data_IF_421560475223
#
_entry.id   IF_421560475223
#
_cell.length_a   1.000
_cell.length_b   1.000
_cell.length_c   1.000
_cell.angle_alpha   90.00
_cell.angle_beta   90.00
_cell.angle_gamma   90.00
#
_symmetry.space_group_name_H-M   'P 1'
#
loop_
_entity.id
_entity.type
_entity.pdbx_description
1 polymer ?
#
# COMPACT_ATOMS: atom_id res chain seq x y z
N UNK A 1 21.99 -27.93 -20.75
CA UNK A 1 21.97 -28.71 -22.00
C UNK A 1 21.22 -29.78 -21.81
N UNK A 2 19.60 -29.32 -21.84
CA UNK A 2 18.30 -29.87 -21.89
C UNK A 2 17.16 -29.59 -21.77
N UNK A 3 16.84 -28.84 -23.18
CA UNK A 3 15.62 -28.12 -23.45
C UNK A 3 14.10 -28.81 -23.35
N UNK A 4 13.24 -28.88 -22.64
CA UNK A 4 12.31 -29.07 -22.46
C UNK A 4 10.85 -27.92 -23.09
N UNK A 5 10.77 -28.59 -24.25
CA UNK A 5 9.64 -28.10 -25.37
C UNK A 5 8.10 -28.94 -24.88
N UNK A 6 7.51 -28.03 -24.50
CA UNK A 6 6.07 -28.08 -23.56
C UNK A 6 4.96 -27.68 -25.24
N UNK A 7 4.84 -28.53 -25.74
CA UNK A 7 3.68 -28.63 -26.97
C UNK A 7 2.32 -28.68 -26.19
N UNK A 8 1.57 -27.42 -26.53
CA UNK A 8 -0.17 -27.29 -26.13
C UNK A 8 -0.71 -27.24 -27.11
N UNK A 9 -1.18 -28.22 -27.44
CA UNK A 9 -2.37 -28.61 -28.75
C UNK A 9 -3.52 -28.04 -28.45
N UNK A 10 -4.00 -26.90 -29.18
CA UNK A 10 -5.57 -26.53 -29.40
C UNK A 10 -6.28 -27.16 -29.64
N UNK A 11 -7.78 -27.86 -29.16
CA UNK A 11 -8.80 -28.40 -29.73
C UNK A 11 -9.97 -27.21 -29.84
N UNK A 12 -10.00 -26.65 -30.93
CA UNK A 12 -11.31 -25.81 -31.73
C UNK A 12 -12.59 -27.09 -31.56
N UNK A 13 -13.38 -26.55 -30.96
CA UNK A 13 -14.70 -27.27 -31.05
C UNK A 13 -15.91 -26.22 -31.41
N UNK A 14 -16.37 -26.33 -32.81
CA UNK A 14 -17.55 -25.30 -33.34
C UNK A 14 -18.88 -26.05 -32.69
N UNK A 15 -19.29 -25.70 -32.04
CA UNK A 15 -20.84 -25.13 -32.05
C UNK A 15 -21.76 -24.45 -32.97
N UNK A 16 -22.04 -24.99 -34.14
CA UNK A 16 -23.21 -24.51 -34.88
C UNK A 16 -24.54 -24.42 -34.39
N UNK A 17 -25.47 -23.54 -33.60
CA UNK A 17 -26.71 -23.71 -33.73
C UNK A 17 -27.57 -22.67 -34.58
N UNK A 18 -28.51 -23.27 -35.00
CA UNK A 18 -29.57 -23.26 -35.92
C UNK A 18 -30.55 -22.52 -35.24
N UNK A 19 -30.82 -21.58 -35.23
CA UNK A 19 -32.17 -20.64 -35.18
C UNK A 19 -33.26 -20.90 -36.13
N UNK A 20 -34.04 -21.20 -35.96
CA UNK A 20 -35.31 -21.83 -36.85
C UNK A 20 -36.66 -21.03 -36.68
N UNK A 21 -36.92 -19.88 -37.83
CA UNK A 21 -37.97 -18.68 -37.68
C UNK A 21 -39.20 -19.44 -37.83
N UNK A 22 -40.28 -19.60 -36.95
CA UNK A 22 -41.66 -19.97 -37.34
C UNK A 22 -42.16 -18.47 -37.34
N UNK A 23 -42.11 -18.16 -38.22
CA UNK A 23 -43.40 -16.61 -38.68
C UNK A 23 -45.01 -17.52 -38.32
N UNK A 24 -45.71 -16.67 -37.71
CA UNK A 24 -47.55 -16.66 -37.19
C UNK A 24 -48.08 -15.45 -37.67
N UNK A 25 -48.25 -15.67 -39.10
CA UNK A 25 -49.35 -14.34 -38.98
C UNK A 25 -51.07 -14.95 -38.35
N UNK A 26 -51.48 -13.92 -37.70
CA UNK A 26 -52.61 -14.09 -37.08
C UNK A 26 -53.31 -12.78 -37.81
N UNK A 27 -54.25 -12.36 -38.54
CA UNK A 27 -55.01 -11.28 -38.74
C UNK A 27 -56.61 -11.27 -37.61
N UNK A 28 -56.55 -10.38 -36.97
CA UNK A 28 -58.13 -10.60 -36.05
C UNK A 28 -58.20 -8.95 -35.93
N UNK A 29 -59.89 -8.30 -36.95
CA UNK A 29 -60.76 -7.79 -36.37
C UNK A 29 -60.05 -6.88 -35.28
N UNK A 30 -60.78 -5.34 -35.30
CA UNK A 30 -61.09 -4.04 -34.74
C UNK A 30 -61.73 -4.64 -33.18
N UNK A 31 -60.97 -3.92 -32.67
CA UNK A 31 -61.14 -2.83 -31.13
C UNK A 31 -60.89 -1.50 -30.98
N UNK A 32 -61.21 -1.17 -30.64
CA UNK A 32 -61.66 0.74 -30.32
C UNK A 32 -60.72 0.65 -30.11
N UNK A 33 -59.58 1.34 -29.88
CA UNK A 33 -58.52 1.44 -28.48
C UNK A 33 -59.22 2.51 -27.74
N UNK A 34 -58.89 1.69 -26.37
CA UNK A 34 -59.30 2.12 -24.76
C UNK A 34 -58.25 3.28 -24.87
N UNK A 35 -57.91 4.36 -24.47
CA UNK A 35 -56.43 5.54 -24.12
C UNK A 35 -55.97 4.66 -23.24
N UNK A 36 -54.70 4.75 -23.47
CA UNK A 36 -53.68 3.95 -22.30
C UNK A 36 -53.72 4.84 -21.16
N UNK A 37 -53.57 4.46 -20.34
CA UNK A 37 -53.41 5.14 -19.08
C UNK A 37 -51.98 5.29 -19.51
N UNK A 38 -51.28 6.10 -19.01
CA UNK A 38 -50.09 6.55 -19.13
C UNK A 38 -49.33 5.83 -18.40
N UNK A 39 -48.57 4.86 -18.69
CA UNK A 39 -47.08 3.67 -18.46
C UNK A 39 -46.50 5.15 -18.25
N UNK A 40 -46.39 5.44 -16.56
CA UNK A 40 -44.93 5.89 -16.25
C UNK A 40 -44.15 5.41 -16.37
N UNK A 41 -43.04 6.30 -17.53
CA UNK A 41 -42.37 5.43 -17.96
C UNK A 41 -41.22 5.17 -16.61
N UNK A 42 -40.29 3.70 -16.89
CA UNK A 42 -39.33 3.83 -15.47
C UNK A 42 -38.78 4.87 -14.72
N UNK A 43 -38.25 4.89 -13.89
CA UNK A 43 -37.34 6.01 -13.68
C UNK A 43 -36.15 6.06 -13.64
N UNK A 44 -35.74 5.70 -14.87
CA UNK A 44 -34.12 5.18 -15.00
C UNK A 44 -33.38 5.03 -13.82
N UNK A 45 -32.64 4.70 -13.52
CA UNK A 45 -31.60 4.83 -12.59
C UNK A 45 -31.06 6.12 -12.73
N UNK A 46 -30.41 6.63 -11.68
CA UNK A 46 -29.72 7.57 -11.56
C UNK A 46 -28.35 7.26 -12.41
N UNK A 47 -28.58 8.34 -13.49
CA UNK A 47 -26.92 7.95 -14.25
C UNK A 47 -25.96 7.49 -13.29
N UNK A 48 -25.08 6.32 -13.40
CA UNK A 48 -23.66 5.99 -12.65
C UNK A 48 -22.85 7.14 -13.36
N UNK A 49 -22.28 8.09 -12.12
CA UNK A 49 -21.16 8.63 -11.88
C UNK A 49 -19.77 7.92 -11.26
N UNK A 50 -18.72 7.71 -12.45
CA UNK A 50 -17.62 7.03 -11.72
C UNK A 50 -16.59 8.24 -11.48
N UNK A 51 -15.75 7.51 -10.80
CA UNK A 51 -14.75 8.37 -10.47
C UNK A 51 -13.14 7.42 -10.46
N UNK A 52 -12.15 8.36 -10.51
CA UNK A 52 -10.54 8.18 -10.91
C UNK A 52 -10.26 8.32 -9.32
N UNK A 53 -9.03 7.40 -9.23
CA UNK A 53 -7.75 7.51 -8.01
C UNK A 53 -6.41 7.07 -8.56
N UNK A 54 -5.74 7.89 -8.68
CA UNK A 54 -3.99 7.26 -8.48
C UNK A 54 -3.73 7.04 -7.46
N UNK A 55 -3.25 5.89 -6.89
CA UNK A 55 -3.21 4.59 -5.68
C UNK A 55 -1.64 5.17 -5.76
N UNK A 56 -1.33 5.32 -6.79
CA UNK A 56 0.52 5.39 -6.75
C UNK A 56 0.64 6.74 -6.58
N UNK A 57 -0.01 7.95 -6.67
CA UNK A 57 0.34 9.25 -6.58
C UNK A 57 0.16 8.97 -4.67
N UNK A 58 -1.42 8.69 -4.33
CA UNK A 58 -1.51 8.71 -2.79
C UNK A 58 -0.44 8.41 -2.08
N UNK A 59 0.15 6.96 -2.56
CA UNK A 59 1.10 6.76 -1.76
C UNK A 59 2.48 7.89 -2.08
N UNK A 60 2.76 8.01 -2.79
CA UNK A 60 3.94 9.02 -3.30
C UNK A 60 3.95 10.55 -2.34
N UNK A 61 3.05 10.97 -2.18
CA UNK A 61 2.53 12.46 -1.76
C UNK A 61 2.07 12.65 -0.58
N UNK A 62 1.49 11.29 0.15
CA UNK A 62 0.93 11.34 1.86
C UNK A 62 1.90 11.08 2.69
N UNK A 63 2.13 12.44 3.27
CA UNK A 63 3.43 12.62 4.31
C UNK A 63 2.97 11.36 5.81
N UNK A 64 1.76 10.62 5.66
CA UNK A 64 2.32 9.73 7.16
C UNK A 64 3.32 8.56 6.01
N UNK A 65 2.64 8.38 5.16
CA UNK A 65 3.50 6.92 4.81
C UNK A 65 4.98 7.60 4.36
N UNK A 66 5.70 8.76 4.32
CA UNK A 66 6.91 9.29 4.46
C UNK A 66 7.26 9.39 5.10
N UNK A 67 6.29 9.49 6.46
CA UNK A 67 7.01 9.68 8.01
C UNK A 67 7.42 7.88 8.38
N UNK A 68 6.54 7.08 7.85
CA UNK A 68 6.51 5.57 8.10
C UNK A 68 7.60 5.12 7.55
N UNK A 69 7.81 5.20 6.75
CA UNK A 69 8.99 4.91 5.65
C UNK A 69 10.39 5.14 6.21
N UNK A 70 10.47 6.66 6.93
CA UNK A 70 11.86 7.07 7.30
C UNK A 70 11.72 6.30 8.54
N UNK A 71 10.70 6.35 9.57
CA UNK A 71 10.93 5.34 10.87
C UNK A 71 11.55 3.72 10.49
N UNK A 72 11.00 3.31 9.42
CA UNK A 72 11.27 2.09 9.12
C UNK A 72 12.78 1.60 8.89
N UNK A 73 13.10 2.58 7.79
CA UNK A 73 14.55 3.34 7.37
C UNK A 73 15.60 2.77 8.77
N UNK A 74 14.96 4.08 9.30
CA UNK A 74 15.94 3.93 10.73
C UNK A 74 15.91 2.25 11.47
N UNK A 75 15.20 1.72 11.61
CA UNK A 75 14.74 0.76 11.85
C UNK A 75 15.73 -0.20 11.28
N UNK A 76 15.72 -0.26 9.90
CA UNK A 76 16.47 -1.47 8.79
C UNK A 76 18.04 -0.89 9.44
N UNK A 77 18.83 0.51 9.81
CA UNK A 77 19.86 0.40 9.90
C UNK A 77 20.21 -0.09 11.48
N UNK A 78 19.28 0.28 12.17
CA UNK A 78 19.71 0.13 12.94
C UNK A 78 19.76 -2.08 13.64
N UNK A 79 18.50 -2.67 12.53
CA UNK A 79 19.29 -3.96 12.39
C UNK A 79 20.36 -4.35 11.92
N UNK A 80 20.55 -3.76 11.01
CA UNK A 80 21.75 -3.79 10.36
C UNK A 80 23.28 -4.01 10.75
N UNK A 81 23.50 -2.70 11.90
CA UNK A 81 24.31 -2.49 13.01
C UNK A 81 24.41 -3.64 13.85
N UNK A 82 23.55 -4.09 14.53
CA UNK A 82 23.23 -4.91 15.82
C UNK A 82 23.98 -6.55 14.89
N UNK A 83 23.30 -6.54 13.15
CA UNK A 83 23.83 -8.05 12.85
C UNK A 83 25.21 -7.89 12.89
N UNK A 84 25.68 -6.78 12.13
CA UNK A 84 27.10 -6.53 11.95
C UNK A 84 28.30 -6.52 13.25
N UNK A 85 27.28 -6.22 14.44
CA UNK A 85 28.19 -6.29 15.91
C UNK A 85 27.76 -7.90 15.87
N UNK A 86 27.02 -8.48 16.01
CA UNK A 86 26.96 -9.80 16.50
C UNK A 86 27.86 -10.75 15.38
N UNK A 87 27.87 -10.60 13.49
CA UNK A 87 29.03 -10.76 13.01
C UNK A 87 30.52 -10.79 13.48
N UNK A 88 30.81 -9.28 14.01
CA UNK A 88 32.05 -9.39 14.39
C UNK A 88 32.18 -10.16 15.86
N UNK A 89 31.89 -10.43 16.81
CA UNK A 89 31.77 -10.84 17.70
C UNK A 89 31.80 -12.57 17.59
N UNK A 90 31.19 -13.25 16.85
CA UNK A 90 31.78 -14.16 16.00
C UNK A 90 33.09 -14.34 16.06
N UNK A 91 33.21 -13.88 15.13
CA UNK A 91 34.56 -13.58 14.23
C UNK A 91 35.61 -13.54 15.03
N UNK A 92 35.56 -12.42 16.56
CA UNK A 92 36.57 -12.00 17.57
C UNK A 92 36.69 -13.47 18.25
N UNK A 93 35.68 -14.29 18.43
CA UNK A 93 36.30 -15.41 19.24
C UNK A 93 36.81 -16.85 18.29
N UNK A 94 36.13 -16.25 16.74
CA UNK A 94 37.57 -17.58 15.84
C UNK A 94 38.78 -17.30 15.72
N UNK A 95 39.07 -15.83 15.99
CA UNK A 95 40.32 -15.28 15.53
C UNK A 95 41.12 -15.79 17.29
N UNK A 96 40.50 -15.60 18.26
CA UNK A 96 40.76 -16.49 19.92
C UNK A 96 41.31 -17.27 19.64
N UNK A 97 40.40 -18.47 19.29
CA UNK A 97 40.37 -20.16 18.94
C UNK A 97 41.77 -20.23 18.34
N UNK A 98 42.42 -19.75 17.01
CA UNK A 98 43.78 -19.48 16.36
C UNK A 98 44.90 -19.55 17.53
N UNK A 99 44.52 -18.95 18.83
CA UNK A 99 45.92 -18.55 19.39
C UNK A 99 45.70 -19.65 20.36
N UNK A 100 44.81 -20.49 20.73
CA UNK A 100 44.41 -21.96 21.40
C UNK A 100 45.02 -23.38 20.96
N UNK A 101 45.53 -24.08 21.96
CA UNK A 101 46.38 -25.48 21.37
C UNK A 101 44.88 -26.35 21.34
N UNK A 102 44.92 -26.66 19.70
CA UNK A 102 43.53 -27.35 19.72
C UNK A 102 43.70 -28.88 20.81
N UNK A 103 42.64 -28.97 21.15
CA UNK A 103 41.83 -30.03 22.30
C UNK A 103 42.10 -29.35 23.95
N UNK A 104 42.71 -28.28 23.82
CA UNK A 104 42.51 -27.77 25.07
C UNK A 104 41.43 -26.88 26.10
N UNK A 105 41.36 -26.79 26.97
CA UNK A 105 40.00 -26.07 27.77
C UNK A 105 39.55 -24.97 27.30
N UNK A 106 40.88 -24.14 26.55
CA UNK A 106 40.10 -23.02 26.36
C UNK A 106 39.99 -22.96 24.97
N UNK A 107 40.53 -23.98 24.21
CA UNK A 107 39.86 -24.02 22.65
C UNK A 107 38.02 -24.62 22.63
N UNK A 108 38.15 -25.39 23.74
CA UNK A 108 36.66 -26.10 23.90
C UNK A 108 35.63 -25.35 24.09
N UNK A 109 36.36 -24.46 25.03
CA UNK A 109 35.22 -23.26 25.72
C UNK A 109 35.07 -22.12 24.77
N UNK A 110 35.93 -22.02 23.85
CA UNK A 110 35.92 -20.87 22.98
C UNK A 110 34.90 -21.56 21.50
N UNK A 111 35.03 -22.87 20.97
CA UNK A 111 34.50 -23.57 20.03
C UNK A 111 33.06 -23.56 20.86
N UNK A 112 32.83 -23.56 21.77
CA UNK A 112 31.29 -23.79 22.62
C UNK A 112 30.70 -22.10 22.69
N UNK A 113 31.23 -21.74 22.88
CA UNK A 113 30.96 -20.21 22.38
C UNK A 113 30.77 -19.02 21.15
N UNK A 114 31.31 -20.30 20.09
CA UNK A 114 31.40 -19.71 18.79
C UNK A 114 30.30 -20.03 18.38
N UNK A 115 30.24 -21.58 18.51
CA UNK A 115 28.32 -22.05 18.19
C UNK A 115 27.71 -21.56 19.05
N UNK A 116 27.17 -20.95 19.88
CA UNK A 116 26.52 -20.10 20.53
C UNK A 116 26.23 -18.70 20.11
N UNK A 117 27.06 -18.42 19.62
CA UNK A 117 26.95 -16.98 18.99
C UNK A 117 26.49 -16.68 17.80
N UNK A 118 27.16 -17.63 17.05
CA UNK A 118 26.83 -18.25 15.33
C UNK A 118 25.51 -18.49 15.78
N UNK A 119 25.00 -19.13 16.33
CA UNK A 119 23.36 -19.52 16.65
C UNK A 119 22.53 -18.41 17.15
N UNK A 120 22.89 -17.12 17.74
CA UNK A 120 22.47 -16.05 18.13
C UNK A 120 22.11 -14.69 17.00
N UNK A 121 23.52 -15.19 16.33
CA UNK A 121 23.31 -14.21 15.12
C UNK A 121 22.16 -14.50 14.04
N UNK A 122 21.97 -16.11 13.52
CA UNK A 122 20.99 -16.61 12.04
C UNK A 122 20.28 -16.50 12.96
N UNK A 123 19.74 -16.26 14.65
CA UNK A 123 18.16 -16.61 14.57
C UNK A 123 17.68 -14.99 14.83
N UNK A 124 18.88 -13.76 15.14
CA UNK A 124 18.97 -12.35 15.15
C UNK A 124 18.48 -12.52 13.64
N UNK A 125 18.94 -12.48 12.86
CA UNK A 125 18.89 -12.64 11.15
C UNK A 125 17.64 -12.20 10.60
N UNK A 126 17.24 -13.87 10.85
CA UNK A 126 16.01 -14.47 10.93
C UNK A 126 14.56 -13.58 10.94
N UNK A 127 14.87 -13.74 12.44
CA UNK A 127 13.40 -13.15 13.18
C UNK A 127 13.55 -11.43 12.58
N UNK A 128 14.78 -10.47 12.64
CA UNK A 128 14.87 -9.13 12.10
C UNK A 128 14.06 -8.72 10.63
N UNK A 129 14.57 -9.68 9.77
CA UNK A 129 14.24 -10.05 8.17
C UNK A 129 12.71 -10.49 8.26
N UNK A 130 11.73 -11.29 9.32
CA UNK A 130 10.21 -11.33 9.19
C UNK A 130 9.60 -10.16 9.89
N UNK A 131 10.23 -9.30 10.68
CA UNK A 131 9.63 -8.52 11.29
C UNK A 131 9.88 -7.38 10.35
N UNK A 132 11.29 -7.11 9.85
CA UNK A 132 11.04 -5.98 8.45
C UNK A 132 10.20 -6.22 8.01
N UNK A 133 10.22 -7.22 7.47
CA UNK A 133 9.62 -7.54 6.30
C UNK A 133 7.29 -6.90 6.50
N UNK A 134 6.99 -7.91 7.95
CA UNK A 134 5.70 -7.36 8.45
C UNK A 134 5.79 -6.15 8.63
N UNK A 135 6.14 -5.35 9.28
CA UNK A 135 6.27 -4.12 9.25
C UNK A 135 6.33 -2.87 7.94
N UNK A 136 6.74 -3.50 7.10
CA UNK A 136 6.69 -2.78 5.91
C UNK A 136 5.37 -3.60 5.31
N UNK A 137 4.55 -4.49 5.47
CA UNK A 137 4.14 -4.75 4.98
C UNK A 137 2.47 -4.22 5.85
N UNK A 138 2.30 -3.81 7.06
CA UNK A 138 1.39 -2.98 8.17
C UNK A 138 1.89 -1.73 7.34
N UNK A 139 2.97 -1.01 7.29
CA UNK A 139 2.69 -0.09 6.54
C UNK A 139 1.89 0.75 5.30
N UNK A 140 1.90 0.06 4.13
CA UNK A 140 1.17 -1.03 3.28
C UNK A 140 0.09 -0.58 3.14
N UNK A 141 -0.29 -1.34 4.43
CA UNK A 141 -1.51 -1.53 4.66
C UNK A 141 -2.67 -1.13 5.25
N UNK A 142 -2.01 -0.05 6.51
CA UNK A 142 -1.99 0.85 7.19
C UNK A 142 -2.98 2.38 6.09
N UNK A 143 -2.13 2.87 5.21
CA UNK A 143 -1.84 3.39 4.21
C UNK A 143 -3.13 3.68 3.28
N UNK A 144 -3.09 2.04 2.69
CA UNK A 144 -4.20 1.91 1.71
C UNK A 144 -5.56 2.15 2.74
N UNK A 145 -5.81 1.22 3.99
CA UNK A 145 -6.84 1.63 4.37
C UNK A 145 -7.73 2.55 4.58
N UNK A 146 -6.68 3.70 5.11
CA UNK A 146 -6.98 5.32 5.14
C UNK A 146 -7.06 5.66 4.44
N UNK A 147 -6.74 5.79 2.76
CA UNK A 147 -7.14 5.92 1.50
C UNK A 147 -8.24 5.82 1.45
N UNK A 148 -8.90 4.53 1.07
CA UNK A 148 -9.89 3.59 0.87
C UNK A 148 -11.15 4.13 1.67
N UNK A 149 -10.81 4.27 3.38
CA UNK A 149 -11.91 5.05 3.88
C UNK A 149 -12.07 6.34 3.30
N UNK A 150 -11.19 7.15 2.79
CA UNK A 150 -11.00 9.00 2.38
C UNK A 150 -12.20 8.69 1.20
N UNK A 151 -11.87 7.84 -0.15
CA UNK A 151 -12.06 7.86 -1.03
C UNK A 151 -13.61 7.12 -0.98
N UNK A 152 -13.94 6.06 -0.03
CA UNK A 152 -15.43 6.06 0.60
C UNK A 152 -16.29 7.05 1.06
N UNK A 153 -16.06 7.87 1.80
CA UNK A 153 -16.25 9.26 2.08
C UNK A 153 -16.89 10.12 0.88
N UNK A 154 -15.90 10.42 0.26
CA UNK A 154 -15.85 11.06 -1.42
C UNK A 154 -17.08 10.54 -2.01
N UNK A 155 -17.10 9.07 -2.28
CA UNK A 155 -17.65 9.01 -3.18
C UNK A 155 -19.27 8.75 -2.56
N UNK A 156 -19.30 8.46 -1.73
CA UNK A 156 -20.73 9.02 -1.31
C UNK A 156 -21.26 10.29 -1.27
N UNK A 157 -20.22 11.15 -0.68
CA UNK A 157 -20.47 12.78 -0.40
C UNK A 157 -20.97 13.41 -2.09
N UNK A 158 -20.04 12.74 -3.08
CA UNK A 158 -20.46 13.34 -4.38
C UNK A 158 -21.08 12.24 -5.18
N UNK A 159 -21.71 11.47 -4.68
CA UNK A 159 -22.98 10.43 -5.03
C UNK A 159 -21.90 9.21 -6.37
N UNK A 160 -20.73 9.17 -6.06
CA UNK A 160 -20.04 8.26 -7.11
C UNK A 160 -20.62 7.00 -6.85
N UNK A 161 -20.95 6.31 -7.95
CA UNK A 161 -21.51 4.79 -7.42
C UNK A 161 -20.39 3.48 -8.15
N UNK A 162 -19.23 3.86 -8.62
CA UNK A 162 -17.92 3.51 -8.83
C UNK A 162 -16.69 4.40 -9.13
N UNK A 163 -15.01 3.99 -8.07
CA UNK A 163 -14.42 4.48 -8.39
C UNK A 163 -13.32 3.65 -8.90
N UNK A 164 -12.43 4.02 -9.61
CA UNK A 164 -11.73 2.83 -10.12
C UNK A 164 -10.42 3.47 -10.22
N UNK A 165 -9.36 2.59 -10.26
CA UNK A 165 -7.59 2.60 -10.17
C UNK A 165 -7.27 3.06 -11.46
N UNK A 166 -6.63 4.35 -11.69
CA UNK A 166 -5.97 4.49 -12.56
C UNK A 166 -4.19 4.63 -12.36
N UNK A 167 -3.30 5.11 -13.33
CA UNK A 167 -2.16 5.65 -13.20
C UNK A 167 -1.86 6.84 -13.92
N UNK A 168 -1.85 7.79 -13.64
CA UNK A 168 -1.44 9.53 -14.43
C UNK A 168 0.26 9.52 -14.60
N UNK A 169 0.80 8.90 -14.38
CA UNK A 169 2.32 8.85 -14.74
C UNK A 169 2.40 9.01 -16.10
N UNK A 170 3.08 10.31 -16.61
CA UNK A 170 3.22 10.03 -18.28
C UNK A 170 4.45 9.38 -18.55
N UNK A 171 3.91 8.81 -20.00
CA UNK A 171 4.62 8.08 -21.04
C UNK A 171 5.73 8.79 -20.99
N UNK A 172 6.66 9.90 -20.31
CA UNK A 172 7.55 10.45 -21.30
C UNK A 172 8.89 10.26 -21.34
N UNK A 173 9.91 9.61 -21.88
CA UNK A 173 11.15 9.23 -22.68
C UNK A 173 11.59 7.44 -22.71
N UNK A 174 12.74 7.73 -23.01
CA UNK A 174 13.83 6.28 -23.71
C UNK A 174 13.07 5.51 -23.03
N UNK A 175 12.31 5.30 -21.71
CA UNK A 175 12.32 4.06 -20.48
C UNK A 175 11.41 3.22 -21.06
N UNK A 176 11.87 2.01 -21.57
CA UNK A 176 11.05 0.88 -21.78
C UNK A 176 9.53 0.38 -20.75
N UNK A 177 10.22 0.75 -19.50
CA UNK A 177 9.31 0.63 -18.37
C UNK A 177 8.12 1.11 -18.40
N UNK A 178 8.50 2.17 -18.20
CA UNK A 178 7.21 3.18 -18.12
C UNK A 178 6.60 3.39 -19.40
N UNK A 179 6.76 2.93 -20.63
CA UNK A 179 6.30 2.28 -22.20
C UNK A 179 5.33 1.12 -21.67
N UNK A 180 6.12 0.89 -20.91
CA UNK A 180 4.75 -1.02 -20.67
C UNK A 180 4.20 -0.54 -20.29
N UNK A 181 4.27 0.17 -18.72
CA UNK A 181 2.86 0.65 -17.93
C UNK A 181 1.91 1.57 -18.76
N UNK A 182 2.55 2.25 -19.29
CA UNK A 182 1.79 2.95 -20.40
C UNK A 182 0.55 2.55 -20.93
N UNK A 183 1.46 1.30 -21.97
CA UNK A 183 0.59 0.91 -22.49
C UNK A 183 -0.73 -0.28 -22.40
N UNK A 184 0.06 -0.82 -20.88
CA UNK A 184 -0.87 -1.52 -19.91
C UNK A 184 -2.09 -0.69 -19.27
N UNK A 185 -2.48 0.48 -19.77
CA UNK A 185 -3.42 1.67 -19.18
C UNK A 185 -4.52 1.21 -19.01
N UNK A 186 -5.83 0.84 -18.41
CA UNK A 186 -7.13 0.81 -18.48
C UNK A 186 -7.73 2.00 -18.86
N UNK A 187 -7.10 3.09 -18.36
CA UNK A 187 -8.14 4.04 -18.73
C UNK A 187 -7.32 5.07 -19.10
N UNK A 188 -7.70 5.26 -20.74
CA UNK A 188 -7.03 6.08 -21.25
C UNK A 188 -7.38 7.44 -21.29
N UNK A 189 -8.38 7.85 -21.25
CA UNK A 189 -8.88 9.19 -21.08
C UNK A 189 -10.05 9.30 -19.94
N UNK A 190 -9.84 10.40 -19.22
CA UNK A 190 -11.18 11.11 -18.40
C UNK A 190 -10.99 12.48 -18.07
N UNK A 191 -11.84 13.04 -17.73
CA UNK A 191 -12.08 14.37 -17.50
C UNK A 191 -11.26 14.71 -15.76
N UNK A 192 -10.94 15.93 -15.62
CA UNK A 192 -10.16 16.03 -14.48
C UNK A 192 -11.49 16.23 -13.25
N UNK A 193 -12.35 16.08 -13.41
CA UNK A 193 -13.35 16.26 -12.51
C UNK A 193 -13.60 14.75 -12.18
N UNK A 194 -13.57 13.67 -12.79
CA UNK A 194 -13.61 12.26 -11.98
C UNK A 194 -12.30 11.82 -11.77
N UNK A 195 -11.50 12.98 -11.81
CA UNK A 195 -10.01 12.57 -10.62
C UNK A 195 -9.93 12.80 -8.74
N UNK A 196 -10.02 12.27 -8.28
CA UNK A 196 -10.36 12.30 -6.79
C UNK A 196 -9.10 12.37 -6.34
N UNK A 197 -7.93 12.37 -7.02
CA UNK A 197 -6.23 12.20 -6.07
C UNK A 197 -6.28 12.99 -5.31
N UNK A 198 -6.53 14.28 -6.28
CA UNK A 198 -6.19 15.31 -4.98
C UNK A 198 -6.60 15.88 -4.06
N UNK A 199 -7.88 16.13 -4.22
CA UNK A 199 -8.73 15.96 -2.95
C UNK A 199 -8.80 14.92 -2.01
N UNK A 200 -8.73 13.82 -1.99
CA UNK A 200 -8.00 12.70 -1.03
C UNK A 200 -6.76 12.69 -1.01
N UNK A 201 -5.77 12.85 -1.44
CA UNK A 201 -4.47 13.35 -0.95
C UNK A 201 -4.45 14.70 0.03
N UNK A 202 -4.86 15.84 -0.39
CA UNK A 202 -5.37 16.70 0.34
C UNK A 202 -6.42 16.77 1.75
N UNK A 203 -6.85 15.63 1.80
CA UNK A 203 -7.81 15.36 3.30
C UNK A 203 -7.23 15.07 3.79
N UNK A 204 -5.71 13.29 3.16
CA UNK A 204 -5.19 12.19 3.85
C UNK A 204 -4.31 13.46 5.12
N UNK A 205 -3.25 14.07 3.92
CA UNK A 205 -2.28 15.28 4.59
C UNK A 205 -3.11 15.78 5.94
N UNK A 206 -4.05 16.76 5.97
CA UNK A 206 -4.88 17.66 6.71
C UNK A 206 -5.27 16.62 7.68
N UNK A 207 -5.84 15.82 7.46
CA UNK A 207 -5.69 15.20 9.15
C UNK A 207 -4.56 14.42 9.36
N UNK A 208 -3.83 13.88 8.78
CA UNK A 208 -2.69 13.87 9.28
C UNK A 208 -1.68 15.29 10.40
N UNK A 209 -1.81 16.11 9.63
CA UNK A 209 -1.33 17.25 10.33
C UNK A 209 -1.88 17.70 11.47
N UNK A 210 -3.38 17.38 11.63
CA UNK A 210 -4.58 17.44 12.57
C UNK A 210 -3.73 16.88 13.68
N UNK A 211 -3.71 15.22 13.29
CA UNK A 211 -2.98 14.23 14.59
C UNK A 211 -1.60 14.81 15.01
N UNK A 212 -0.26 15.40 14.76
CA UNK A 212 0.35 15.79 15.11
C UNK A 212 -0.19 16.64 15.66
N UNK A 213 -0.55 17.72 15.54
CA UNK A 213 -0.30 18.94 16.08
C UNK A 213 -1.57 18.74 17.34
N UNK A 214 -2.67 17.18 17.43
CA UNK A 214 -3.46 17.48 19.24
C UNK A 214 -2.39 16.14 19.82
N UNK A 215 -0.97 15.62 19.51
CA UNK A 215 -0.50 14.64 20.01
C UNK A 215 0.98 15.64 20.35
N UNK A 216 1.00 16.66 20.19
CA UNK A 216 1.86 17.61 20.52
C UNK A 216 1.53 18.11 22.02
N UNK A 217 2.18 17.78 22.82
CA UNK A 217 1.79 18.45 24.57
C UNK A 217 1.76 19.34 24.64
N UNK A 218 0.19 19.85 24.88
CA UNK A 218 -0.22 21.31 25.26
C UNK A 218 0.72 21.08 26.48
N UNK A 219 1.08 22.78 26.00
CA UNK A 219 2.08 23.66 26.83
C UNK A 219 2.54 23.25 28.57
N UNK A 220 3.72 23.05 28.31
CA UNK A 220 4.20 23.22 30.04
C UNK A 220 3.81 24.72 30.46
N UNK A 221 2.93 25.29 31.63
CA UNK A 221 2.92 26.37 32.06
C UNK A 221 4.18 26.74 32.30
N UNK A 222 4.34 28.03 31.63
CA UNK A 222 5.67 29.21 32.11
C UNK A 222 5.70 29.37 32.92
N UNK A 223 7.32 28.73 33.69
CA UNK A 223 7.77 29.36 35.40
C UNK A 223 7.33 30.34 35.44
N UNK A 224 6.51 30.23 36.58
CA UNK A 224 6.03 31.51 37.09
C UNK A 224 7.72 32.61 37.49
N UNK A 225 7.37 33.50 36.89
CA UNK A 225 8.33 33.81 37.69
C UNK A 225 8.42 34.40 38.95
N UNK A 226 9.59 33.86 40.18
CA UNK A 226 9.60 34.11 41.65
C UNK A 226 9.99 35.45 41.42
N UNK A 227 8.70 36.04 42.36
CA UNK A 227 8.58 37.29 43.18
C UNK A 227 9.74 37.07 44.02
N UNK A 228 10.69 38.17 43.73
CA UNK A 228 11.89 38.43 44.71
C UNK A 228 11.54 39.33 45.74
N UNK A 229 11.87 38.59 47.31
CA UNK A 229 11.22 39.10 48.34
C UNK A 229 12.12 40.44 48.62
N UNK A 230 11.50 41.82 48.63
CA UNK A 230 11.95 42.68 49.00
C UNK A 230 12.51 42.89 50.83
N UNK A 231 13.81 43.37 50.81
CA UNK A 231 14.79 42.99 51.92
C UNK A 231 14.31 44.81 52.08
N UNK A 232 13.05 45.21 52.81
CA UNK A 232 13.10 46.58 53.52
C UNK A 232 13.56 46.33 54.66
N UNK A 233 15.04 47.40 54.60
CA UNK A 233 15.71 47.76 55.84
C UNK A 233 14.56 48.62 57.04
N UNK A 234 14.68 48.32 58.17
CA UNK A 234 14.22 49.45 59.60
C UNK A 234 15.38 48.48 60.44
#
# INVERSE_FOLDING_TARGET
MKKLLISFAVMASLASFLVTAFGQNQTTTGSKPKPASATTAPQGDPPHKIGLIDMGRVFKEYKKFDALREDWKAELQTNEDSAKKLAGDVQKVVEEMKTYKAGSQEFIAAEKKQAQLAANFELFRKNSQRELMRKEADIYKTVYLEAMTVVERFAEHYGYTLVMRFNSENIEGEDLQKLQIGLNRVIVYHRNDDDLTDPVITHLNKQYDKSLNSAAPKGRPAPQSATKPDNGKN
#
